data_IF_736415378086
#
_entry.id   IF_736415378086
#
_cell.length_a   1.000
_cell.length_b   1.000
_cell.length_c   1.000
_cell.angle_alpha   90.00
_cell.angle_beta   90.00
_cell.angle_gamma   90.00
#
_symmetry.space_group_name_H-M   'P 1'
#
loop_
_entity.id
_entity.type
_entity.pdbx_description
1 polymer ?
#
# COMPACT_ATOMS: atom_id res chain seq x y z
N UNK A 1 -29.48 -7.17 -3.29
CA UNK A 1 -30.52 -6.46 -2.47
C UNK A 1 -31.23 -5.50 -3.45
N UNK A 2 -32.95 -5.62 -3.50
CA UNK A 2 -33.08 -4.38 -4.29
C UNK A 2 -33.29 -2.92 -3.15
N UNK A 3 -32.79 -2.03 -3.86
CA UNK A 3 -32.76 -0.99 -2.95
C UNK A 3 -33.79 0.03 -3.54
N UNK A 4 -34.79 0.41 -2.65
CA UNK A 4 -35.97 1.01 -3.32
C UNK A 4 -35.72 2.83 -3.14
N UNK A 5 -34.64 3.02 -3.05
CA UNK A 5 -33.96 4.71 -3.60
C UNK A 5 -32.98 4.79 -3.51
N UNK A 6 -32.30 6.26 -4.09
CA UNK A 6 -31.29 6.22 -4.19
C UNK A 6 -30.14 6.65 -3.08
N UNK A 7 -31.16 7.28 -1.88
CA UNK A 7 -30.64 7.01 -0.23
C UNK A 7 -30.37 5.86 0.22
N UNK A 8 -31.52 4.73 0.21
CA UNK A 8 -31.21 3.62 1.13
C UNK A 8 -30.04 2.91 0.61
N UNK A 9 -29.69 3.14 -1.16
CA UNK A 9 -28.24 2.57 -1.16
C UNK A 9 -27.14 3.30 -0.67
N UNK A 10 -26.85 4.87 -0.40
CA UNK A 10 -25.79 5.38 0.27
C UNK A 10 -25.67 4.71 1.73
N UNK A 11 -26.83 4.95 2.23
CA UNK A 11 -26.92 4.53 3.69
C UNK A 11 -26.35 2.90 4.01
N UNK A 12 -26.74 2.00 2.72
CA UNK A 12 -26.05 0.94 2.91
C UNK A 12 -24.48 1.06 2.45
N UNK A 13 -24.19 1.72 1.49
CA UNK A 13 -22.56 1.95 1.29
C UNK A 13 -22.21 2.20 2.80
N UNK A 14 -22.18 3.90 2.79
CA UNK A 14 -21.77 4.14 4.01
C UNK A 14 -21.69 3.13 5.69
N UNK A 15 -22.45 2.45 5.43
CA UNK A 15 -22.98 1.35 6.68
C UNK A 15 -22.08 0.00 6.30
N UNK A 16 -21.46 -0.01 4.95
CA UNK A 16 -20.47 -1.42 4.70
C UNK A 16 -19.43 -0.57 4.01
N UNK A 17 -19.22 0.51 4.79
CA UNK A 17 -18.06 1.01 3.90
C UNK A 17 -16.84 0.61 5.11
N UNK A 18 -16.17 -0.25 3.85
CA UNK A 18 -14.61 -1.05 4.74
C UNK A 18 -13.94 0.60 4.66
N UNK A 19 -13.53 0.51 6.18
CA UNK A 19 -12.62 1.92 6.51
C UNK A 19 -11.50 1.25 5.70
N UNK A 20 -10.39 2.14 4.32
CA UNK A 20 -9.29 1.40 4.30
C UNK A 20 -8.62 1.68 4.77
N UNK A 21 -7.82 1.03 5.24
CA UNK A 21 -6.51 1.16 6.37
C UNK A 21 -5.42 2.34 5.49
N UNK A 22 -4.91 3.57 6.15
CA UNK A 22 -4.10 4.01 5.73
C UNK A 22 -2.77 3.61 5.56
N UNK A 23 -2.46 2.32 6.08
CA UNK A 23 -1.39 1.40 6.03
C UNK A 23 -1.75 -0.14 5.30
N UNK A 24 -0.66 -0.16 4.63
CA UNK A 24 -0.28 -1.45 3.90
C UNK A 24 1.06 -1.71 3.75
N UNK A 25 1.10 -3.25 3.90
CA UNK A 25 2.40 -4.12 4.22
C UNK A 25 2.32 -5.05 2.54
N UNK A 26 3.79 -4.83 2.38
CA UNK A 26 4.26 -5.43 1.26
C UNK A 26 5.77 -5.84 1.39
N UNK A 27 6.64 -6.11 0.28
CA UNK A 27 8.05 -6.35 0.37
C UNK A 27 8.58 -6.04 -0.91
N UNK A 28 9.59 -5.79 -0.31
CA UNK A 28 10.52 -4.55 -1.64
C UNK A 28 10.81 -6.02 -2.33
N UNK A 29 10.72 -5.51 -4.36
CA UNK A 29 11.03 -6.08 -5.28
C UNK A 29 12.41 -6.18 -5.49
N UNK A 30 13.25 -6.50 -5.91
CA UNK A 30 14.82 -7.15 -6.63
C UNK A 30 15.02 -6.21 -7.20
N UNK A 31 14.30 -4.82 -8.00
CA UNK A 31 14.00 -3.84 -9.14
C UNK A 31 14.28 -2.63 -8.72
N UNK A 32 15.36 -2.11 -8.40
CA UNK A 32 15.69 -0.47 -7.50
C UNK A 32 15.86 0.33 -8.98
N UNK A 33 14.74 1.26 -9.48
CA UNK A 33 15.39 1.96 -10.53
C UNK A 33 16.67 3.49 -10.41
N UNK A 34 17.30 3.79 -10.86
CA UNK A 34 18.88 4.84 -10.90
C UNK A 34 18.16 5.87 -9.78
N UNK A 35 17.15 6.62 -9.69
CA UNK A 35 16.85 7.37 -9.05
C UNK A 35 16.37 6.94 -7.50
N UNK A 36 16.45 5.80 -7.18
CA UNK A 36 15.71 5.21 -5.44
C UNK A 36 14.60 5.51 -5.30
N UNK A 37 13.74 4.31 -6.47
CA UNK A 37 12.23 4.54 -6.42
C UNK A 37 12.49 2.67 -6.38
N UNK A 38 11.60 2.49 -5.54
CA UNK A 38 11.36 0.95 -5.26
C UNK A 38 9.84 0.21 -5.59
N UNK A 39 9.88 -0.31 -6.36
CA UNK A 39 8.82 -1.48 -6.79
C UNK A 39 8.60 -2.58 -5.44
N UNK A 40 7.28 -2.47 -4.96
CA UNK A 40 6.97 -3.03 -4.18
C UNK A 40 5.91 -3.97 -4.44
N UNK A 41 5.79 -5.23 -3.99
CA UNK A 41 5.05 -6.49 -3.92
C UNK A 41 3.94 -6.40 -2.93
N UNK A 42 2.73 -6.17 -2.94
CA UNK A 42 1.54 -6.16 -2.00
C UNK A 42 1.60 -7.11 -0.83
N UNK A 43 1.17 -6.95 -0.13
CA UNK A 43 0.61 -8.40 0.85
C UNK A 43 -0.63 -9.02 -0.08
N UNK A 44 -0.27 -10.22 -0.51
CA UNK A 44 -1.11 -11.09 -0.93
C UNK A 44 -1.15 -10.59 -2.94
N UNK A 45 -0.29 -10.10 -2.99
CA UNK A 45 -0.22 -10.13 -4.25
C UNK A 45 0.84 -10.96 -4.77
N UNK A 46 1.55 -11.60 -5.93
CA UNK A 46 2.13 -12.26 -6.24
C UNK A 46 3.18 -11.57 -7.14
N UNK A 47 2.78 -10.25 -8.22
CA UNK A 47 3.73 -9.14 -8.93
C UNK A 47 3.85 -8.00 -8.00
N UNK A 48 4.89 -7.85 -8.41
CA UNK A 48 5.36 -5.91 -8.21
C UNK A 48 4.54 -5.11 -8.13
N UNK A 49 3.93 -4.15 -7.97
CA UNK A 49 3.37 -3.15 -8.66
C UNK A 49 4.10 -2.10 -10.16
N UNK A 50 3.48 -1.73 -11.03
CA UNK A 50 4.68 -1.25 -11.68
C UNK A 50 4.37 0.52 -11.61
N UNK A 51 3.92 0.67 -10.06
CA UNK A 51 4.59 2.02 -10.01
C UNK A 51 5.36 2.07 -8.66
N UNK A 52 6.09 2.32 -8.89
CA UNK A 52 7.21 3.23 -7.86
C UNK A 52 7.14 3.95 -6.60
N UNK A 53 7.93 3.31 -5.48
CA UNK A 53 7.42 4.58 -4.27
C UNK A 53 8.65 4.90 -3.17
N UNK A 54 8.69 6.12 -3.00
CA UNK A 54 9.61 6.42 -2.40
C UNK A 54 9.61 6.14 -0.68
N UNK A 55 11.03 5.77 -0.10
CA UNK A 55 11.51 5.71 1.16
C UNK A 55 11.39 6.66 1.97
N UNK A 56 11.33 7.05 3.49
CA UNK A 56 11.52 7.89 4.34
C UNK A 56 13.38 7.98 3.69
N UNK A 57 14.23 9.06 4.69
CA UNK A 57 15.50 9.10 4.20
C UNK A 57 16.42 7.94 5.00
N UNK A 58 15.65 8.03 6.17
CA UNK A 58 16.65 6.83 7.32
C UNK A 58 16.82 5.58 6.66
N UNK A 59 15.54 4.92 5.98
CA UNK A 59 15.81 3.43 5.42
C UNK A 59 16.20 3.21 4.55
N UNK A 60 17.14 2.26 4.87
CA UNK A 60 17.79 1.83 3.31
C UNK A 60 17.19 0.09 2.76
N UNK A 61 16.28 0.67 2.04
CA UNK A 61 15.71 -0.79 1.44
C UNK A 61 16.30 -2.03 0.87
N UNK A 62 16.53 -3.45 1.27
CA UNK A 62 16.81 -4.21 0.78
C UNK A 62 15.87 -4.84 -0.31
N UNK A 63 16.50 -5.75 -0.70
CA UNK A 63 15.17 -6.59 -1.49
C UNK A 63 14.69 -7.65 -0.57
N UNK A 64 13.68 -8.06 -0.63
CA UNK A 64 13.21 -9.47 0.43
C UNK A 64 12.67 -8.38 1.93
N UNK A 65 13.24 -7.41 1.74
CA UNK A 65 12.50 -6.51 2.89
C UNK A 65 11.04 -6.61 3.28
N UNK A 66 10.94 -7.04 4.28
CA UNK A 66 9.06 -6.81 4.34
C UNK A 66 9.05 -5.34 5.26
N UNK A 67 8.13 -4.91 4.36
CA UNK A 67 8.01 -3.42 4.68
C UNK A 67 6.36 -2.94 4.87
N UNK A 68 6.11 -1.54 5.78
CA UNK A 68 4.99 -0.89 6.10
C UNK A 68 5.16 0.03 4.64
N UNK A 69 4.12 0.80 4.67
CA UNK A 69 3.60 1.85 4.16
C UNK A 69 2.92 2.74 3.95
N UNK A 70 2.91 3.72 4.27
CA UNK A 70 1.93 4.86 4.53
C UNK A 70 0.83 5.57 3.43
N UNK A 71 -0.62 5.53 2.89
CA UNK A 71 -1.20 6.37 2.19
C UNK A 71 -0.68 7.62 2.14
N UNK A 72 -0.33 8.49 1.19
CA UNK A 72 -0.21 10.06 1.53
C UNK A 72 0.05 10.06 0.18
N UNK A 73 -1.39 11.33 -0.28
CA UNK A 73 -1.42 12.02 -1.55
C UNK A 73 -1.74 11.42 -2.38
N UNK A 74 -2.54 10.38 -2.16
CA UNK A 74 -3.22 9.46 -3.43
C UNK A 74 -2.01 8.04 -3.94
N UNK A 75 -0.98 8.12 -2.74
CA UNK A 75 0.17 7.25 -3.55
C UNK A 75 0.36 7.07 -2.21
N UNK A 76 1.59 5.62 -2.02
CA UNK A 76 2.25 5.31 -0.43
C UNK A 76 3.86 6.07 -0.37
N UNK A 77 4.19 6.25 0.73
CA UNK A 77 5.90 5.88 1.46
C UNK A 77 5.86 4.73 1.91
N UNK A 78 7.04 4.59 1.83
CA UNK A 78 7.69 3.10 2.39
C UNK A 78 7.84 3.60 3.95
N UNK A 79 7.73 3.45 5.13
CA UNK A 79 8.22 4.19 6.23
C UNK A 79 9.51 3.48 6.99
N UNK A 80 9.46 2.12 6.63
CA UNK A 80 10.77 1.12 6.58
C UNK A 80 9.99 -0.48 6.80
N UNK A 81 11.28 -0.81 7.10
CA UNK A 81 11.08 -2.53 7.68
C UNK A 81 10.42 -3.13 8.90
N UNK A 82 9.69 -4.17 8.69
CA UNK A 82 9.02 -4.89 9.53
C UNK A 82 9.27 -6.33 9.92
N UNK A 83 9.52 -6.39 11.00
CA UNK A 83 10.53 -7.93 11.78
C UNK A 83 11.99 -7.78 11.44
N UNK A 84 12.83 -8.57 11.79
CA UNK A 84 14.18 -8.29 12.17
C UNK A 84 14.87 -8.40 11.44
N UNK A 85 16.32 -7.41 12.14
CA UNK A 85 17.43 -7.06 11.36
C UNK A 85 18.18 -8.05 10.18
#
# INVERSE_FOLDING_TARGET
MIYESAQDRYQDYEKNKKEISPFRMGEIAPYVDENLNYLVIFAGEDRASYKQYKCLSTYKPRYGDRILLAKVGGTYVILGKVGDM
#
